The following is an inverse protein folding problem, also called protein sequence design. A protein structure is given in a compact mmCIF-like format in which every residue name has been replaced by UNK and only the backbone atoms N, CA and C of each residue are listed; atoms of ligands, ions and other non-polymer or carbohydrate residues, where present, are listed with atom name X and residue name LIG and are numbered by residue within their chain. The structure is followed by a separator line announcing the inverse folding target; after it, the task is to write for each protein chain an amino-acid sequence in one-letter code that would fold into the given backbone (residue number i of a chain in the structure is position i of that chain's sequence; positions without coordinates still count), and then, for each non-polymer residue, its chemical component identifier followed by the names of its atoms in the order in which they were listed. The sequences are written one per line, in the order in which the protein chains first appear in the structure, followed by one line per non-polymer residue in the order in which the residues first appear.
data_IF_585830374970
#
_entry.id   IF_585830374970
#
_cell.length_a   1.000
_cell.length_b   1.000
_cell.length_c   1.000
_cell.angle_alpha   90.00
_cell.angle_beta   90.00
_cell.angle_gamma   90.00
#
_symmetry.space_group_name_H-M   'P 1'
#
loop_
_entity.id
_entity.type
_entity.pdbx_description
1 polymer ?
#
# COMPACT_ATOMS: atom_id res chain seq x y z
N UNK A 1 -31.25 24.56 -5.33
CA UNK A 1 -31.57 23.72 -4.24
C UNK A 1 -32.78 22.84 -5.08
N UNK A 2 -32.65 21.63 -4.58
CA UNK A 2 -33.76 20.46 -4.76
C UNK A 2 -34.61 20.30 -3.50
N UNK A 3 -35.51 19.78 -3.95
CA UNK A 3 -36.34 19.69 -3.07
C UNK A 3 -36.61 17.60 -2.36
N UNK A 4 -36.17 16.87 -3.12
CA UNK A 4 -35.27 15.65 -2.96
C UNK A 4 -34.33 15.42 -2.41
N UNK A 5 -33.87 14.00 -1.92
CA UNK A 5 -32.72 13.59 -0.99
C UNK A 5 -30.98 13.68 -1.99
N UNK A 6 -30.28 14.31 -1.82
CA UNK A 6 -29.03 14.21 -2.84
C UNK A 6 -27.99 13.24 -2.06
N UNK A 7 -27.60 12.76 -3.24
CA UNK A 7 -26.57 11.42 -2.95
C UNK A 7 -25.07 12.13 -3.39
N UNK A 8 -24.19 12.48 -2.47
CA UNK A 8 -22.72 13.00 -3.13
C UNK A 8 -22.15 11.62 -3.44
N UNK A 9 -21.14 12.28 -4.69
CA UNK A 9 -20.39 11.04 -4.18
C UNK A 9 -18.88 11.83 -5.26
N UNK A 10 -17.57 11.42 -4.82
CA UNK A 10 -16.23 12.21 -5.49
C UNK A 10 -14.88 11.65 -4.81
N UNK A 11 -14.83 10.79 -4.70
CA UNK A 11 -13.46 10.20 -4.28
C UNK A 11 -13.32 10.15 -3.17
N UNK A 12 -14.31 9.96 -2.28
CA UNK A 12 -14.15 9.79 -0.45
C UNK A 12 -13.31 8.76 -0.39
N UNK A 13 -12.22 8.68 0.47
CA UNK A 13 -11.39 7.84 1.12
C UNK A 13 -11.28 8.12 2.33
N UNK A 14 -11.86 9.08 3.35
CA UNK A 14 -12.32 8.78 4.62
C UNK A 14 -13.60 9.23 4.85
N UNK A 15 -14.05 8.58 6.12
CA UNK A 15 -15.40 8.80 6.36
C UNK A 15 -15.69 9.97 7.26
N UNK A 16 -14.59 10.56 7.88
CA UNK A 16 -14.86 11.70 8.31
C UNK A 16 -15.43 13.00 7.61
N UNK A 17 -14.83 13.28 6.13
CA UNK A 17 -14.99 13.79 5.19
C UNK A 17 -16.69 13.59 4.58
N UNK A 18 -16.94 12.28 4.39
CA UNK A 18 -18.34 12.07 4.69
C UNK A 18 -19.38 12.70 5.41
N UNK A 19 -19.09 12.74 6.38
CA UNK A 19 -19.83 13.04 8.02
C UNK A 19 -19.65 14.60 7.98
N UNK A 20 -18.46 15.41 7.51
CA UNK A 20 -18.49 16.70 7.17
C UNK A 20 -19.78 17.34 6.38
N UNK A 21 -20.22 16.27 5.46
CA UNK A 21 -20.75 16.84 4.15
C UNK A 21 -22.47 16.89 4.49
N UNK A 22 -22.36 15.55 5.33
CA UNK A 22 -23.30 15.48 6.06
C UNK A 22 -23.59 16.89 6.90
N UNK A 23 -22.59 16.90 7.44
CA UNK A 23 -23.12 17.60 9.14
C UNK A 23 -23.43 19.30 8.79
N UNK A 24 -22.92 19.54 7.69
CA UNK A 24 -23.21 21.11 7.02
C UNK A 24 -24.47 21.20 6.25
N UNK A 25 -24.95 19.73 5.89
CA UNK A 25 -26.52 19.80 4.96
C UNK A 25 -25.95 19.89 3.64
N UNK A 26 -25.14 19.77 2.94
CA UNK A 26 -24.51 19.77 1.79
C UNK A 26 -24.78 18.35 0.92
N UNK A 27 -25.04 17.29 1.36
CA UNK A 27 -25.87 16.20 1.39
C UNK A 27 -26.69 15.47 2.01
N UNK A 28 -27.68 14.78 1.70
CA UNK A 28 -28.50 13.60 2.77
C UNK A 28 -27.70 12.87 2.79
N UNK A 29 -26.97 12.00 1.73
CA UNK A 29 -26.19 10.80 1.52
C UNK A 29 -25.19 10.72 0.73
N UNK A 30 -23.82 9.53 1.34
CA UNK A 30 -22.58 9.90 0.61
C UNK A 30 -22.53 8.65 0.28
N UNK A 31 -22.01 8.60 -1.39
CA UNK A 31 -21.78 6.88 -2.03
C UNK A 31 -20.15 6.85 -2.04
N UNK A 32 -19.85 6.00 -1.58
CA UNK A 32 -18.44 5.34 -1.89
C UNK A 32 -18.29 4.26 -2.99
N UNK A 33 -17.72 4.61 -3.97
CA UNK A 33 -17.47 3.56 -5.25
C UNK A 33 -16.40 2.58 -4.57
N UNK A 34 -14.91 3.26 -5.70
CA UNK A 34 -13.98 2.41 -5.26
C UNK A 34 -12.92 2.53 -3.86
N UNK A 35 -13.82 3.06 -3.14
CA UNK A 35 -12.93 3.17 -2.03
C UNK A 35 -14.07 1.69 -0.85
N UNK A 36 -15.11 1.54 -1.36
CA UNK A 36 -15.58 -0.01 -1.29
C UNK A 36 -14.80 -1.04 -1.57
N UNK A 37 -14.21 -0.78 -3.08
CA UNK A 37 -13.69 -1.97 -3.44
C UNK A 37 -12.36 -1.76 -2.57
N UNK A 38 -11.44 -1.49 -2.20
CA UNK A 38 -10.36 -0.99 -1.68
C UNK A 38 -10.84 -1.39 0.25
N UNK A 39 -11.42 -1.07 0.36
CA UNK A 39 -11.81 -1.48 1.80
C UNK A 39 -13.07 -1.52 2.20
N UNK A 40 -13.88 -2.87 1.71
CA UNK A 40 -15.58 -3.51 2.23
C UNK A 40 -15.95 -2.88 3.73
N UNK A 41 -14.97 -2.95 4.58
CA UNK A 41 -15.50 -2.99 5.85
C UNK A 41 -15.05 -1.46 6.27
N UNK A 42 -14.98 -0.52 5.60
CA UNK A 42 -14.69 0.87 5.79
C UNK A 42 -16.02 1.55 6.68
N UNK A 43 -17.47 1.40 6.29
CA UNK A 43 -18.41 1.23 7.53
C UNK A 43 -18.34 1.09 8.84
N UNK A 44 -18.05 0.11 8.69
CA UNK A 44 -17.74 -0.72 10.43
C UNK A 44 -16.41 -0.49 10.63
N UNK A 45 -15.51 -0.31 10.24
CA UNK A 45 -13.89 0.38 10.89
C UNK A 45 -14.81 2.40 11.76
N UNK A 46 -15.28 2.81 10.82
CA UNK A 46 -15.85 4.05 11.08
C UNK A 46 -16.89 3.85 12.42
N UNK A 47 -18.05 2.92 12.18
CA UNK A 47 -18.72 3.24 13.22
C UNK A 47 -17.88 2.54 14.40
N UNK A 48 -16.70 2.20 14.66
CA UNK A 48 -16.26 1.20 16.26
C UNK A 48 -15.08 2.31 15.96
N UNK A 49 -14.76 3.40 15.47
CA UNK A 49 -13.78 4.21 15.60
C UNK A 49 -12.11 3.89 15.56
N UNK A 50 -12.75 2.67 14.23
CA UNK A 50 -11.09 1.78 14.56
C UNK A 50 -10.62 1.96 12.83
N UNK A 51 -10.13 3.35 12.29
CA UNK A 51 -9.92 3.85 11.36
C UNK A 51 -7.99 3.56 10.98
N UNK A 52 -7.07 3.43 12.07
CA UNK A 52 -5.99 3.34 11.80
C UNK A 52 -5.46 2.16 11.15
N UNK A 53 -6.62 1.27 10.68
CA UNK A 53 -5.88 0.16 9.15
C UNK A 53 -6.80 -0.04 7.97
N UNK A 54 -7.68 1.46 7.76
CA UNK A 54 -8.61 1.63 6.76
C UNK A 54 -7.19 1.82 5.75
N UNK A 55 -7.70 1.19 5.10
CA UNK A 55 -7.28 0.97 3.14
C UNK A 55 -7.94 2.15 2.50
N UNK A 56 -7.16 2.87 2.28
CA UNK A 56 -7.89 4.16 1.17
C UNK A 56 -7.25 3.33 -0.34
N UNK A 57 -7.96 3.91 -0.90
CA UNK A 57 -8.16 3.89 -2.59
C UNK A 57 -7.28 4.79 -3.54
N UNK A 58 -6.34 4.44 -3.67
CA UNK A 58 -5.43 5.13 -4.04
C UNK A 58 -5.36 5.78 -5.80
N UNK A 59 -6.77 5.58 -6.26
CA UNK A 59 -6.57 6.17 -7.22
C UNK A 59 -6.14 5.99 -8.68
N UNK A 60 -5.85 4.77 -8.52
CA UNK A 60 -4.90 3.74 -9.68
C UNK A 60 -5.24 3.67 -10.69
N UNK A 61 -6.49 3.10 -10.82
CA UNK A 61 -7.54 2.70 -11.85
C UNK A 61 -7.37 1.45 -12.55
N UNK A 62 -5.82 0.47 -12.19
CA UNK A 62 -5.36 -0.33 -12.90
C UNK A 62 -6.29 -1.48 -13.06
N UNK A 63 -6.68 -2.21 -11.63
CA UNK A 63 -7.07 -3.08 -11.74
C UNK A 63 -8.59 -3.18 -11.66
N UNK A 64 -9.74 -1.54 -11.29
CA UNK A 64 -11.04 -2.10 -11.35
C UNK A 64 -11.25 -1.47 -12.74
N UNK A 65 -11.32 -0.29 -13.20
CA UNK A 65 -11.33 0.77 -14.35
C UNK A 65 -11.00 0.19 -15.29
N UNK A 66 -9.60 -0.15 -15.20
CA UNK A 66 -9.25 -0.45 -16.45
C UNK A 66 -9.65 -2.22 -16.76
N UNK A 67 -9.42 -3.19 -15.96
CA UNK A 67 -10.60 -4.30 -16.07
C UNK A 67 -11.92 -4.41 -17.05
N UNK A 68 -12.61 -3.09 -16.30
CA UNK A 68 -13.88 -3.30 -16.85
C UNK A 68 -14.01 -2.74 -17.65
N UNK A 69 -13.07 -1.42 -18.22
CA UNK A 69 -13.15 -1.75 -19.70
C UNK A 69 -12.81 -2.49 -20.45
N UNK A 70 -12.05 -3.52 -20.84
CA UNK A 70 -11.39 -5.19 -20.97
C UNK A 70 -12.41 -6.10 -20.99
N UNK A 71 -13.84 -5.93 -20.53
CA UNK A 71 -14.52 -7.01 -20.05
C UNK A 71 -13.79 -7.92 -18.93
N UNK A 72 -12.73 -7.89 -18.13
CA UNK A 72 -11.86 -8.38 -17.23
C UNK A 72 -12.62 -8.66 -16.19
N UNK A 73 -12.35 -9.59 -15.08
CA UNK A 73 -13.00 -9.74 -13.96
C UNK A 73 -11.99 -8.38 -13.26
N UNK A 74 -12.27 -7.45 -12.44
CA UNK A 74 -12.30 -6.09 -11.68
C UNK A 74 -11.24 -7.11 -10.34
N UNK A 75 -10.14 -6.09 -9.78
CA UNK A 75 -9.05 -6.44 -9.17
C UNK A 75 -9.07 -5.45 -8.24
N UNK A 76 -8.60 -5.36 -7.11
CA UNK A 76 -7.92 -3.86 -6.63
C UNK A 76 -6.36 -4.31 -6.14
N UNK A 77 -5.39 -3.29 -6.12
CA UNK A 77 -4.35 -3.01 -6.50
C UNK A 77 -4.04 -3.35 -4.72
N UNK A 78 -4.76 -2.57 -3.71
CA UNK A 78 -4.76 -2.36 -2.18
C UNK A 78 -5.15 -3.39 -1.46
N UNK A 79 -6.38 -3.80 -2.34
CA UNK A 79 -7.36 -5.01 -1.59
C UNK A 79 -7.37 -6.42 -2.48
N UNK A 80 -5.98 -7.23 -1.75
CA UNK A 80 -5.83 -8.71 -2.54
C UNK A 80 -6.80 -9.75 -2.09
N UNK A 81 -8.22 -9.06 -1.81
CA UNK A 81 -9.06 -10.15 -1.38
C UNK A 81 -10.50 -9.48 -2.26
N UNK A 82 -10.56 -8.79 -2.90
CA UNK A 82 -11.88 -8.08 -3.64
C UNK A 82 -12.09 -9.30 -4.89
N UNK A 83 -13.81 -9.44 -4.28
CA UNK A 83 -14.71 -10.51 -4.51
C UNK A 83 -14.26 -11.94 -4.27
N UNK A 84 -13.19 -11.86 -3.14
CA UNK A 84 -13.25 -13.18 -2.65
C UNK A 84 -13.69 -13.22 -0.96
N UNK A 85 -14.33 -11.93 -0.60
CA UNK A 85 -14.18 -11.55 1.02
C UNK A 85 -15.30 -13.06 1.77
N UNK A 86 -16.32 -13.02 1.26
CA UNK A 86 -17.17 -14.43 1.79
C UNK A 86 -16.54 -15.59 2.14
N UNK A 87 -15.08 -15.92 1.42
CA UNK A 87 -14.28 -17.14 1.37
C UNK A 87 -13.38 -16.70 2.93
N UNK A 88 -12.78 -15.04 3.42
CA UNK A 88 -11.93 -14.91 4.38
C UNK A 88 -10.76 -15.39 3.37
N UNK A 89 -9.87 -14.79 4.66
CA UNK A 89 -8.31 -15.76 4.50
C UNK A 89 -8.40 -17.14 5.26
N UNK A 90 -8.57 -17.95 4.71
CA UNK A 90 -8.94 -19.41 5.19
C UNK A 90 -7.39 -20.00 6.12
N UNK A 91 -8.21 -20.29 7.11
CA UNK A 91 -6.53 -20.30 8.39
C UNK A 91 -5.80 -21.91 7.38
N UNK A 92 -4.63 -21.97 7.95
CA UNK A 92 -3.79 -23.11 7.85
C UNK A 92 -3.46 -23.91 8.71
N UNK A 93 -4.00 -24.82 8.19
CA UNK A 93 -4.01 -26.62 8.89
C UNK A 93 -3.03 -26.41 9.80
N UNK A 94 -2.02 -26.14 9.60
CA UNK A 94 -0.37 -25.87 10.05
C UNK A 94 0.20 -24.44 10.42
N UNK A 95 0.75 -24.32 11.30
CA UNK A 95 1.50 -22.87 11.46
C UNK A 95 3.26 -23.33 11.08
N UNK A 96 3.37 -22.24 10.06
CA UNK A 96 5.03 -22.22 9.66
C UNK A 96 5.45 -20.94 10.15
N UNK A 97 7.31 -21.26 10.01
CA UNK A 97 7.64 -20.17 10.50
C UNK A 97 7.81 -19.66 9.07
N UNK A 98 7.17 -18.53 8.82
CA UNK A 98 7.48 -17.66 7.23
C UNK A 98 8.52 -16.43 7.48
N UNK A 99 9.46 -16.53 6.53
CA UNK A 99 10.45 -15.11 6.39
C UNK A 99 9.98 -14.42 5.07
N UNK A 100 9.46 -13.17 5.67
CA UNK A 100 9.35 -12.17 4.76
C UNK A 100 10.84 -11.15 4.06
N UNK A 101 11.12 -11.21 3.11
CA UNK A 101 12.37 -10.14 2.99
C UNK A 101 12.03 -9.00 2.04
N UNK A 102 12.01 -8.10 2.24
CA UNK A 102 11.59 -6.77 1.71
C UNK A 102 10.31 -6.23 2.35
N UNK A 103 10.31 -5.28 3.33
CA UNK A 103 9.18 -4.34 3.62
C UNK A 103 8.30 -3.43 2.79
N UNK A 104 8.49 -3.61 1.74
CA UNK A 104 7.73 -2.86 0.54
C UNK A 104 6.59 -3.22 0.56
N UNK A 105 5.54 -2.46 0.07
CA UNK A 105 3.70 -3.04 -0.07
C UNK A 105 3.77 -4.41 -0.27
N UNK A 106 4.61 -5.05 -1.34
CA UNK A 106 4.29 -6.62 -1.68
C UNK A 106 4.68 -7.15 -0.04
N UNK A 107 5.98 -7.13 0.20
CA UNK A 107 6.21 -7.98 1.63
C UNK A 107 5.31 -7.46 2.58
N UNK A 108 4.94 -6.54 2.93
CA UNK A 108 3.81 -6.28 3.91
C UNK A 108 2.54 -6.95 3.93
N UNK A 109 2.03 -6.65 2.38
CA UNK A 109 0.92 -7.64 2.23
C UNK A 109 0.98 -9.15 2.67
N UNK A 110 2.03 -9.41 2.13
CA UNK A 110 2.61 -11.11 1.77
C UNK A 110 2.56 -11.57 3.29
N UNK A 111 3.24 -10.86 4.17
CA UNK A 111 3.78 -10.73 5.85
C UNK A 111 2.20 -10.76 6.62
N UNK A 112 1.22 -10.26 6.59
CA UNK A 112 -0.10 -9.61 7.32
C UNK A 112 -1.04 -10.25 6.42
N UNK A 113 -0.80 -10.73 5.27
CA UNK A 113 -2.15 -12.03 5.26
C UNK A 113 -1.56 -13.41 5.68
N UNK A 114 -0.25 -13.78 5.77
CA UNK A 114 0.45 -14.98 6.15
C UNK A 114 0.23 -14.93 7.26
N UNK A 115 0.51 -14.25 8.27
CA UNK A 115 -0.34 -14.05 9.89
C UNK A 115 -1.35 -14.01 9.99
N UNK A 116 -2.31 -13.47 9.35
CA UNK A 116 -3.89 -13.79 9.55
C UNK A 116 -4.41 -15.18 9.42
N UNK A 117 -3.29 -15.38 8.06
CA UNK A 117 -3.70 -17.21 8.20
C UNK A 117 -3.07 -18.13 9.21
N UNK A 118 -2.92 -17.64 10.30
CA UNK A 118 -1.74 -18.51 11.48
C UNK A 118 -0.99 -18.52 11.44
N UNK A 119 0.37 -18.10 10.25
CA UNK A 119 1.55 -18.52 10.63
C UNK A 119 2.34 -17.58 11.13
N UNK A 120 4.00 -18.37 11.85
CA UNK A 120 4.91 -17.26 12.58
C UNK A 120 5.36 -16.42 11.35
N UNK A 121 5.57 -15.00 11.31
CA UNK A 121 5.92 -14.58 10.61
C UNK A 121 7.09 -13.58 11.00
N UNK A 122 8.04 -13.31 10.42
CA UNK A 122 9.12 -12.40 10.63
C UNK A 122 9.32 -11.51 9.36
N UNK A 123 9.07 -10.49 8.97
CA UNK A 123 9.78 -9.32 7.91
C UNK A 123 10.82 -8.20 8.39
N UNK A 124 12.03 -8.79 7.50
CA UNK A 124 13.21 -8.12 7.14
C UNK A 124 13.25 -7.03 6.44
N UNK A 125 13.93 -5.78 6.57
CA UNK A 125 14.15 -4.51 5.69
C UNK A 125 15.02 -3.95 5.83
N UNK A 126 15.91 -3.83 4.95
CA UNK A 126 17.46 -3.18 4.75
C UNK A 126 17.51 -1.96 5.54
N UNK A 127 16.24 -1.18 5.28
CA UNK A 127 16.30 0.43 5.42
C UNK A 127 15.75 1.00 6.80
N UNK A 128 15.46 1.83 7.21
CA UNK A 128 14.88 2.42 8.66
C UNK A 128 13.42 2.65 8.20
N UNK A 129 13.07 2.48 6.93
CA UNK A 129 11.27 2.72 6.85
C UNK A 129 11.00 1.75 6.10
N UNK A 130 9.71 1.05 6.26
CA UNK A 130 8.46 0.34 5.44
C UNK A 130 7.99 1.32 4.21
N UNK A 131 7.87 0.57 3.25
CA UNK A 131 6.41 1.03 2.21
C UNK A 131 7.52 1.05 0.26
N UNK A 132 9.29 0.53 0.82
CA UNK A 132 9.82 0.32 -0.13
C UNK A 132 9.92 1.48 -2.05
N UNK A 133 9.54 1.50 -2.76
CA UNK A 133 9.26 2.09 -3.80
C UNK A 133 8.20 3.28 -3.70
N UNK A 134 6.89 2.67 -2.99
CA UNK A 134 5.82 3.06 -3.36
C UNK A 134 5.68 4.62 -2.30
N UNK A 135 6.70 4.53 -1.56
CA UNK A 135 7.01 5.89 -0.44
C UNK A 135 7.14 6.66 -1.59
N UNK A 136 8.45 6.53 -2.42
CA UNK A 136 8.89 7.78 -3.34
C UNK A 136 7.96 8.21 -4.54
N UNK A 137 6.80 7.39 -4.97
CA UNK A 137 5.15 7.51 -5.98
C UNK A 137 4.43 8.28 -5.24
N UNK A 138 4.65 8.64 -3.50
CA UNK A 138 3.61 9.29 -2.56
C UNK A 138 4.02 10.86 -3.07
N UNK A 139 5.09 11.01 -3.27
CA UNK A 139 5.63 12.63 -3.36
C UNK A 139 4.88 13.60 -4.45
N UNK A 140 4.73 13.15 -5.72
CA UNK A 140 4.06 13.96 -6.37
C UNK A 140 2.72 14.22 -5.43
N UNK A 141 2.25 15.28 -6.28
CA UNK A 141 1.07 16.28 -5.67
C UNK A 141 -0.01 15.29 -6.15
N UNK A 142 -1.06 15.35 -5.39
CA UNK A 142 -2.58 14.54 -5.40
C UNK A 142 -2.16 13.20 -5.52
N UNK A 143 -1.08 12.56 -4.80
CA UNK A 143 -1.09 11.01 -4.37
C UNK A 143 -0.62 10.71 -2.29
N UNK A 144 -0.87 11.34 -2.31
CA UNK A 144 -1.04 10.98 -0.36
C UNK A 144 -1.98 9.96 0.09
N UNK A 145 -2.70 9.30 -0.78
CA UNK A 145 -3.39 8.21 -0.14
C UNK A 145 -2.51 7.26 -0.38
N UNK A 146 -1.44 7.09 -1.28
CA UNK A 146 -0.23 5.88 -0.87
C UNK A 146 0.33 6.10 0.09
N UNK A 147 0.33 7.15 0.87
CA UNK A 147 1.09 7.04 2.43
C UNK A 147 0.33 6.26 3.12
N UNK A 148 -0.85 6.68 3.08
CA UNK A 148 -2.35 6.58 3.73
C UNK A 148 -2.31 4.88 3.82
N UNK A 149 -2.25 4.31 2.71
CA UNK A 149 -2.41 3.04 2.28
C UNK A 149 -0.66 2.05 3.03
N UNK A 150 0.47 2.80 2.83
CA UNK A 150 1.62 2.39 3.69
C UNK A 150 1.68 2.08 4.87
N UNK A 151 1.22 3.33 5.40
CA UNK A 151 0.28 3.21 6.89
C UNK A 151 -1.11 2.18 7.47
N UNK A 152 -1.87 2.12 6.59
CA UNK A 152 -2.62 1.08 6.81
C UNK A 152 -1.76 -0.32 6.99
N UNK A 153 -0.67 -0.79 6.05
CA UNK A 153 -0.80 -1.77 5.75
C UNK A 153 0.83 -2.20 7.19
N UNK A 154 1.76 -1.10 7.35
CA UNK A 154 1.84 -1.21 8.82
C UNK A 154 1.28 -2.00 10.07
N UNK A 155 0.04 -0.93 10.11
CA UNK A 155 -0.80 -1.39 10.99
C UNK A 155 -1.39 -2.31 11.25
N UNK A 156 -1.65 -3.37 9.61
CA UNK A 156 -2.12 -4.53 9.65
C UNK A 156 -1.48 -5.34 9.86
N UNK A 157 -0.12 -4.98 9.82
CA UNK A 157 1.24 -6.03 10.08
C UNK A 157 1.61 -6.46 11.56
N UNK A 158 1.48 -4.65 12.74
CA UNK A 158 1.22 -4.87 13.98
C UNK A 158 0.50 -5.71 14.40
N UNK A 159 -1.11 -5.35 13.73
CA UNK A 159 -2.20 -6.45 14.58
C UNK A 159 -1.96 -7.63 14.09
N UNK A 160 -1.74 -8.07 12.81
CA UNK A 160 -1.09 -9.27 13.07
C UNK A 160 -0.62 -10.10 13.51
N UNK A 161 0.40 -9.62 14.25
CA UNK A 161 1.67 -9.88 15.29
C UNK A 161 2.79 -10.22 13.99
N UNK A 162 3.25 -9.63 13.02
CA UNK A 162 4.16 -9.57 12.33
C UNK A 162 5.77 -8.96 13.04
N UNK A 163 6.22 -10.18 13.40
CA UNK A 163 7.64 -9.62 13.68
C UNK A 163 8.47 -9.06 12.31
N UNK A 164 8.51 -7.59 12.62
CA UNK A 164 9.42 -6.56 11.88
C UNK A 164 10.59 -6.08 12.22
N UNK A 165 11.92 -6.75 11.77
CA UNK A 165 13.39 -6.34 11.54
C UNK A 165 13.70 -5.37 10.91
N UNK A 166 13.80 -4.05 11.16
CA UNK A 166 14.16 -3.22 10.31
C UNK A 166 15.90 -2.61 10.66
N UNK A 167 16.40 -2.13 9.53
CA UNK A 167 18.08 -2.41 9.20
C UNK A 167 18.64 -3.43 9.16
N UNK A 168 18.18 -4.52 8.57
CA UNK A 168 18.82 -5.72 8.84
C UNK A 168 18.50 -6.35 6.91
N UNK A 169 19.91 -6.33 6.74
CA UNK A 169 20.06 -7.03 5.29
C UNK A 169 19.67 -8.45 5.72
N UNK A 170 18.94 -9.46 4.82
CA UNK A 170 19.12 -10.52 4.93
C UNK A 170 20.01 -11.11 3.95
N UNK A 171 20.95 -12.54 4.16
CA UNK A 171 21.99 -12.67 3.49
C UNK A 171 21.45 -14.93 3.88
N UNK A 172 22.30 -15.34 2.65
CA UNK A 172 21.81 -17.16 2.79
C UNK A 172 22.57 -17.26 4.35
N UNK A 173 23.67 -16.67 4.89
CA UNK A 173 23.97 -17.38 5.90
C UNK A 173 22.48 -17.49 7.24
N UNK A 174 22.28 -15.82 7.16
CA UNK A 174 20.91 -15.70 8.27
C UNK A 174 19.46 -16.71 7.69
N UNK A 175 19.05 -16.82 6.43
CA UNK A 175 18.05 -17.97 5.98
C UNK A 175 18.57 -19.22 6.47
N UNK A 176 19.58 -19.70 6.50
CA UNK A 176 20.58 -20.93 6.96
C UNK A 176 19.98 -20.80 8.16
N UNK A 177 20.24 -20.19 8.90
CA UNK A 177 20.50 -20.32 10.87
C UNK A 177 19.22 -20.12 11.38
N UNK A 178 18.27 -19.30 10.45
CA UNK A 178 16.79 -18.73 10.77
C UNK A 178 16.12 -20.13 10.84
N UNK A 179 16.21 -20.95 10.00
CA UNK A 179 15.44 -22.27 9.28
C UNK A 179 13.72 -21.89 9.35
N UNK A 180 13.24 -21.28 8.39
CA UNK A 180 12.32 -20.79 7.85
C UNK A 180 11.72 -22.41 7.30
N UNK A 181 10.16 -22.32 7.27
CA UNK A 181 9.50 -23.27 6.66
C UNK A 181 9.38 -23.05 5.26
N UNK A 182 9.42 -21.39 5.10
CA UNK A 182 9.17 -20.86 3.62
C UNK A 182 9.51 -19.51 3.65
N UNK A 183 10.53 -18.99 2.37
CA UNK A 183 11.01 -17.74 2.46
C UNK A 183 10.07 -16.78 1.29
N UNK A 184 9.72 -16.03 1.37
CA UNK A 184 8.83 -14.66 0.54
C UNK A 184 10.06 -13.52 0.30
N UNK A 185 10.50 -13.58 -0.99
CA UNK A 185 11.19 -12.29 -1.30
C UNK A 185 10.28 -11.62 -2.15
N UNK A 186 10.55 -10.27 -1.80
CA UNK A 186 10.01 -9.19 -1.87
C UNK A 186 11.09 -7.80 -2.24
N UNK A 187 11.84 -7.76 -2.60
CA UNK A 187 13.85 -6.91 -2.13
C UNK A 187 13.02 -6.12 -3.29
N UNK A 188 12.14 -6.08 -4.30
CA UNK A 188 11.48 -4.90 -5.30
C UNK A 188 12.48 -4.95 -6.21
N UNK A 189 12.25 -3.47 -6.88
CA UNK A 189 13.26 -3.43 -8.15
C UNK A 189 14.57 -2.24 -7.89
N UNK A 190 15.23 -2.01 -8.65
CA UNK A 190 16.66 -1.08 -8.55
C UNK A 190 16.12 -0.15 -10.30
N UNK A 191 16.51 0.45 -10.02
CA UNK A 191 16.26 1.39 -11.46
C UNK A 191 17.84 0.98 -12.05
N UNK A 192 17.02 0.73 -13.23
CA UNK A 192 17.72 0.40 -14.37
C UNK A 192 18.63 1.51 -15.31
N UNK A 193 20.03 1.91 -15.37
CA UNK A 193 20.83 2.65 -16.13
C UNK A 193 20.79 2.41 -17.23
N UNK A 194 20.44 3.28 -18.32
CA UNK A 194 20.39 3.25 -19.31
C UNK A 194 21.71 3.55 -20.28
N UNK A 195 21.79 5.17 -19.39
CA UNK A 195 22.14 6.22 -20.05
C UNK A 195 24.04 6.46 -19.85
N UNK A 196 25.18 6.69 -20.88
CA UNK A 196 26.45 6.75 -20.57
C UNK A 196 26.87 8.49 -19.96
N UNK A 197 27.46 8.28 -18.72
CA UNK A 197 27.82 9.17 -17.85
C UNK A 197 26.91 9.54 -17.30
N UNK A 198 25.94 8.66 -16.19
CA UNK A 198 25.70 8.53 -15.03
C UNK A 198 26.37 9.18 -13.83
N UNK A 199 27.35 8.58 -14.13
CA UNK A 199 28.72 8.88 -13.19
C UNK A 199 29.15 10.27 -12.89
N UNK A 200 28.58 10.91 -14.04
CA UNK A 200 29.14 12.77 -13.99
C UNK A 200 28.07 13.37 -12.38
N UNK A 201 28.81 14.07 -11.55
CA UNK A 201 28.28 14.33 -10.07
C UNK A 201 27.18 15.64 -10.67
N UNK A 202 26.87 15.81 -11.96
CA UNK A 202 25.40 16.62 -11.76
C UNK A 202 24.64 15.78 -12.17
N UNK A 203 24.63 14.93 -12.64
CA UNK A 203 23.38 13.70 -12.88
C UNK A 203 22.62 13.50 -11.36
N UNK A 204 21.24 13.60 -11.24
CA UNK A 204 20.48 13.41 -10.04
C UNK A 204 19.63 12.15 -10.91
N UNK A 205 20.20 11.16 -9.86
CA UNK A 205 18.63 10.05 -9.75
C UNK A 205 17.18 10.65 -9.22
N UNK A 206 16.05 10.85 -10.11
CA UNK A 206 15.14 11.20 -9.74
C UNK A 206 14.37 10.56 -8.68
N UNK A 207 15.13 9.01 -7.75
CA UNK A 207 14.84 8.62 -6.69
C UNK A 207 15.39 9.37 -5.91
N UNK A 208 16.64 9.82 -5.84
CA UNK A 208 17.24 10.38 -4.67
C UNK A 208 16.97 11.98 -4.60
N UNK A 209 16.33 12.32 -5.52
CA UNK A 209 15.77 14.06 -5.89
C UNK A 209 14.25 13.70 -4.39
N UNK A 210 13.24 12.63 -4.87
CA UNK A 210 12.47 12.15 -4.23
C UNK A 210 12.74 12.04 -3.02
N UNK A 211 13.84 11.36 -2.79
CA UNK A 211 14.21 11.09 -1.43
C UNK A 211 14.72 11.88 -0.60
N UNK A 212 14.91 13.78 -1.38
CA UNK A 212 15.52 14.50 -0.50
C UNK A 212 16.98 14.14 -0.59
N UNK A 213 17.81 13.28 -0.78
CA UNK A 213 19.21 13.13 -0.72
C UNK A 213 20.14 14.17 -1.54
N UNK A 214 19.26 14.56 -2.33
CA UNK A 214 20.21 15.29 -3.36
C UNK A 214 19.00 16.56 -3.70
N UNK A 215 19.15 17.78 -4.03
CA UNK A 215 18.60 19.15 -3.94
C UNK A 215 18.81 18.98 -5.84
N UNK A 216 18.02 19.53 -6.67
CA UNK A 216 18.24 20.09 -8.08
C UNK A 216 18.55 21.61 -7.65
N UNK A 217 18.90 21.87 -8.93
CA UNK A 217 19.68 23.45 -8.99
C UNK A 217 18.65 24.42 -9.85
N UNK A 218 18.66 25.03 -10.35
CA UNK A 218 17.52 26.68 -10.98
C UNK A 218 17.30 26.17 -12.32
N UNK A 219 18.61 25.19 -12.92
CA UNK A 219 17.85 25.17 -14.06
C UNK A 219 18.05 23.82 -14.38
N UNK A 220 17.34 22.48 -14.76
CA UNK A 220 17.25 21.35 -14.82
C UNK A 220 16.74 20.57 -15.85
N UNK A 221 17.42 19.75 -16.01
CA UNK A 221 16.81 19.06 -17.68
C UNK A 221 16.53 17.87 -17.22
N UNK A 222 15.01 17.04 -17.38
CA UNK A 222 14.59 16.01 -17.29
C UNK A 222 14.70 15.36 -18.36
N UNK A 223 15.74 14.14 -18.47
CA UNK A 223 15.71 13.02 -19.18
C UNK A 223 14.93 11.72 -18.44
N UNK A 224 14.17 11.38 -19.39
CA UNK A 224 12.75 9.89 -19.08
C UNK A 224 12.99 9.14 -20.31
N UNK A 225 13.41 7.90 -20.33
CA UNK A 225 13.05 6.80 -21.22
C UNK A 225 11.68 6.12 -21.04
#
# INVERSE_FOLDING_TARGET
AVSIPVITVGRYTEPYYAELLLREGRADLVAFGRQSLADPHMPEKAMNDNLEDLVPCIACLQGCVANMYKGEPICCLVNPFLGHEAQGYPKAEKSKKVMVIGGGVAGMCAAFVAAERGHDVSLYESTDKLGGNMRLAAYPPGKGDITNMIRSYIVRCEKAGVKIHMNTTVDLEMVKAEKPDAVIVSTGSRTLILYRGIENPAIIHGSDLLDGKRAAGKKVLVVAA
#
